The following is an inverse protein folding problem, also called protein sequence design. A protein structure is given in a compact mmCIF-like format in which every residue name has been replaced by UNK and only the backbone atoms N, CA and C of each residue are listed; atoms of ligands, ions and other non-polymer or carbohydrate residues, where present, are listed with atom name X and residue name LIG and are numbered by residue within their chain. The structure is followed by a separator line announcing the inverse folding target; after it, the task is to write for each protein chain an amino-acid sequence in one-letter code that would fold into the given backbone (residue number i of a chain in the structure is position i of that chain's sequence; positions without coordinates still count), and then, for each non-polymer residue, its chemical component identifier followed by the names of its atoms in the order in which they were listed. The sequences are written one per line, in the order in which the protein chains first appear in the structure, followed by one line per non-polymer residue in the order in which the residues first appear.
data_IF_999007269428
#
_entry.id   IF_999007269428
#
_cell.length_a   1.000
_cell.length_b   1.000
_cell.length_c   1.000
_cell.angle_alpha   90.00
_cell.angle_beta   90.00
_cell.angle_gamma   90.00
#
_symmetry.space_group_name_H-M   'P 1'
#
loop_
_entity.id
_entity.type
_entity.pdbx_description
1 polymer ?
#
# COMPACT_ATOMS: atom_id res chain seq x y z
N UNK A 1 -9.76 -3.25 -5.86
CA UNK A 1 -10.83 -3.22 -4.04
C UNK A 1 -10.68 -1.99 -3.78
N UNK A 2 -11.51 -0.78 -2.60
CA UNK A 2 -11.65 -0.06 -1.53
C UNK A 2 -10.55 -0.74 -0.27
N UNK A 3 -10.09 0.30 0.53
CA UNK A 3 -8.92 -0.32 1.52
C UNK A 3 -9.73 -0.34 2.35
N UNK A 4 -9.78 -1.39 3.29
CA UNK A 4 -11.08 -1.05 4.36
C UNK A 4 -10.49 -0.72 5.88
N UNK A 5 -9.06 -0.15 5.99
CA UNK A 5 -8.21 0.71 6.69
C UNK A 5 -7.64 1.73 6.00
N UNK A 6 -7.62 2.73 6.62
CA UNK A 6 -6.95 4.43 6.62
C UNK A 6 -5.86 3.99 7.03
N UNK A 7 -4.76 3.98 6.36
CA UNK A 7 -3.31 3.80 7.03
C UNK A 7 -2.35 4.80 7.27
N UNK A 8 -2.03 5.00 8.48
CA UNK A 8 -0.94 6.19 9.42
C UNK A 8 0.47 6.27 8.81
N UNK A 9 0.32 7.38 8.48
CA UNK A 9 1.76 7.89 8.41
C UNK A 9 2.97 7.63 9.03
N UNK A 10 4.31 8.02 7.98
CA UNK A 10 5.57 7.67 8.90
C UNK A 10 5.48 8.97 10.28
N UNK A 11 5.62 10.12 10.25
CA UNK A 11 5.35 10.65 11.11
C UNK A 11 4.18 9.67 12.17
N UNK A 12 3.72 9.23 12.36
CA UNK A 12 2.61 8.15 13.11
C UNK A 12 3.29 7.37 13.48
N UNK A 13 4.20 6.66 12.92
CA UNK A 13 5.30 5.79 13.57
C UNK A 13 6.21 5.82 13.84
N UNK A 14 6.58 7.54 13.97
CA UNK A 14 7.52 7.90 14.69
C UNK A 14 7.41 7.55 16.14
N UNK A 15 6.04 8.11 16.42
CA UNK A 15 5.83 7.83 17.96
C UNK A 15 5.23 6.63 18.47
N UNK A 16 5.16 5.53 17.66
CA UNK A 16 4.94 4.14 18.46
C UNK A 16 5.88 3.73 18.68
N UNK A 17 5.46 3.43 19.81
CA UNK A 17 6.07 3.00 21.10
C UNK A 17 5.86 1.35 21.20
N UNK A 18 4.77 0.43 20.95
CA UNK A 18 4.58 -0.61 20.80
C UNK A 18 3.60 -0.84 19.88
N UNK A 19 4.10 -1.74 19.16
CA UNK A 19 3.10 -2.24 18.02
C UNK A 19 3.15 -3.87 17.94
N UNK A 20 1.77 -4.50 17.08
CA UNK A 20 2.17 -5.92 17.03
C UNK A 20 1.91 -5.83 15.16
N UNK A 21 2.94 -6.06 14.78
CA UNK A 21 3.21 -6.95 13.45
C UNK A 21 2.57 -8.24 12.76
N UNK A 22 1.98 -8.43 12.27
CA UNK A 22 1.35 -9.97 11.92
C UNK A 22 1.79 -10.03 9.93
N UNK A 23 1.64 -11.28 9.75
CA UNK A 23 1.62 -11.52 8.30
C UNK A 23 0.71 -12.78 8.43
N UNK A 24 0.24 -13.31 7.06
CA UNK A 24 -0.35 -14.62 7.16
C UNK A 24 -0.32 -15.41 5.80
N UNK A 25 -0.72 -16.61 5.77
CA UNK A 25 -0.28 -17.22 4.94
C UNK A 25 -1.48 -18.15 4.27
N UNK A 26 -1.97 -18.06 3.02
CA UNK A 26 -3.23 -18.39 2.73
C UNK A 26 -3.67 -19.68 1.43
N UNK A 27 -4.58 -19.97 1.44
CA UNK A 27 -4.61 -21.22 0.19
C UNK A 27 -4.91 -20.38 -1.16
N UNK A 28 -4.98 -18.97 -1.39
CA UNK A 28 -5.02 -18.37 -2.72
C UNK A 28 -5.21 -16.71 -2.12
N UNK A 29 -6.09 -15.88 -3.01
CA UNK A 29 -5.94 -14.53 -2.73
C UNK A 29 -6.87 -13.97 -3.02
N UNK A 30 -8.42 -14.75 -2.48
CA UNK A 30 -9.68 -14.38 -2.25
C UNK A 30 -10.11 -14.80 -1.03
N UNK A 31 -10.53 -13.68 -0.20
CA UNK A 31 -10.84 -14.24 1.47
C UNK A 31 -12.55 -14.62 1.61
N UNK A 32 -13.20 -14.69 0.07
CA UNK A 32 -14.56 -15.09 0.10
C UNK A 32 -14.71 -16.88 -0.46
N UNK A 33 -13.15 -17.09 -0.86
CA UNK A 33 -12.71 -18.27 -1.59
C UNK A 33 -12.05 -19.22 -0.86
N UNK A 34 -10.53 -18.22 -0.76
CA UNK A 34 -9.84 -18.86 -0.01
C UNK A 34 -9.50 -18.64 1.43
N UNK A 35 -9.01 -19.51 2.04
CA UNK A 35 -8.53 -19.74 3.68
C UNK A 35 -7.22 -19.27 4.34
N UNK A 36 -7.54 -19.05 5.67
CA UNK A 36 -5.93 -19.26 6.50
C UNK A 36 -5.54 -20.28 6.59
N UNK A 37 -3.95 -20.33 6.23
CA UNK A 37 -3.06 -21.69 6.47
C UNK A 37 -1.95 -21.79 7.59
N UNK A 38 -1.49 -20.05 7.58
CA UNK A 38 -0.63 -19.55 9.31
C UNK A 38 -0.82 -18.55 9.35
N UNK A 39 -0.88 -17.70 10.66
CA UNK A 39 -0.58 -16.68 11.11
C UNK A 39 0.61 -16.59 11.78
N UNK A 40 1.15 -15.30 11.45
CA UNK A 40 3.00 -15.02 12.61
C UNK A 40 2.57 -13.59 12.82
N UNK A 41 2.84 -13.12 14.18
CA UNK A 41 2.81 -11.83 14.65
C UNK A 41 3.62 -11.81 15.38
N UNK A 42 4.37 -10.64 15.70
CA UNK A 42 5.63 -10.43 16.37
C UNK A 42 4.87 -8.89 17.37
N UNK A 43 4.87 -8.76 18.38
CA UNK A 43 5.22 -7.66 19.40
C UNK A 43 6.19 -7.38 18.85
N UNK A 44 6.12 -5.66 18.78
CA UNK A 44 7.79 -4.81 19.39
C UNK A 44 7.25 -3.86 20.17
N UNK A 45 8.17 -3.72 21.20
CA UNK A 45 8.38 -2.38 22.42
C UNK A 45 9.75 -1.53 21.90
N UNK A 46 9.39 -0.07 22.05
CA UNK A 46 10.73 0.16 21.78
C UNK A 46 12.01 0.01 20.32
N UNK A 47 11.12 -0.17 19.54
CA UNK A 47 12.16 -0.78 18.35
C UNK A 47 12.34 -2.32 18.17
N UNK A 48 12.04 -3.13 19.57
CA UNK A 48 12.72 -4.86 19.90
C UNK A 48 11.15 -5.70 19.61
N UNK A 49 11.70 -6.42 19.31
CA UNK A 49 11.11 -7.83 19.37
C UNK A 49 10.70 -8.30 20.74
N UNK A 50 9.52 -8.38 21.15
CA UNK A 50 9.45 -8.49 22.48
C UNK A 50 8.66 -10.10 22.85
N UNK A 51 7.51 -10.50 22.02
CA UNK A 51 6.47 -11.41 22.08
C UNK A 51 6.40 -11.90 21.11
N UNK A 52 5.82 -13.04 20.59
CA UNK A 52 4.80 -14.46 19.51
C UNK A 52 4.25 -14.56 19.20
N UNK A 53 3.27 -14.63 18.10
CA UNK A 53 2.30 -15.34 17.89
C UNK A 53 2.97 -16.31 17.00
N UNK A 54 2.36 -17.43 16.91
CA UNK A 54 2.06 -18.40 15.41
C UNK A 54 1.16 -19.45 15.80
N UNK A 55 0.36 -19.59 14.46
CA UNK A 55 -0.11 -20.98 14.59
C UNK A 55 -0.42 -21.44 13.43
N UNK A 56 -0.10 -22.52 12.75
CA UNK A 56 -0.70 -23.16 11.45
C UNK A 56 -2.43 -23.30 11.86
N UNK A 57 -3.03 -23.55 11.05
CA UNK A 57 -4.49 -23.52 10.85
C UNK A 57 -4.66 -24.19 9.84
N UNK A 58 -5.99 -25.38 9.99
CA UNK A 58 -6.63 -25.59 9.56
C UNK A 58 -7.59 -25.23 8.31
N UNK A 59 -7.36 -25.56 7.02
CA UNK A 59 -7.97 -24.47 5.88
C UNK A 59 -9.43 -25.24 5.72
N UNK A 60 -9.85 -26.97 6.25
CA UNK A 60 -10.78 -28.07 5.82
C UNK A 60 -10.78 -27.87 4.39
N UNK A 61 -9.73 -27.80 3.75
CA UNK A 61 -9.42 -28.10 2.08
C UNK A 61 -7.80 -28.06 2.02
N UNK A 62 -8.76 -28.76 0.29
CA UNK A 62 -6.82 -28.94 -0.36
C UNK A 62 -6.20 -27.64 -0.39
N UNK A 63 -4.69 -27.68 0.10
CA UNK A 63 -4.03 -26.58 -0.34
C UNK A 63 -3.60 -26.69 -1.91
N UNK A 64 -3.87 -25.59 -2.57
CA UNK A 64 -3.41 -25.93 -4.18
C UNK A 64 -1.92 -26.09 -4.21
N UNK A 65 -1.31 -27.07 -4.90
CA UNK A 65 -0.12 -27.15 -5.06
C UNK A 65 1.19 -25.69 -5.73
N UNK A 66 0.49 -24.72 -6.59
CA UNK A 66 1.03 -23.57 -6.90
C UNK A 66 1.36 -22.41 -5.25
N UNK A 67 0.21 -22.97 -4.26
CA UNK A 67 0.32 -21.93 -3.53
C UNK A 67 1.61 -22.62 -2.42
N UNK A 68 1.86 -23.91 -2.61
CA UNK A 68 2.57 -24.81 -1.81
C UNK A 68 4.12 -24.75 -2.12
N UNK A 69 3.67 -24.51 -3.22
CA UNK A 69 5.24 -24.09 -3.85
C UNK A 69 5.81 -22.55 -3.47
N UNK A 70 4.56 -21.70 -2.62
CA UNK A 70 5.39 -20.80 -2.80
C UNK A 70 5.99 -20.60 -1.26
N UNK A 71 4.99 -20.53 -0.13
CA UNK A 71 5.15 -21.00 0.86
C UNK A 71 5.50 -22.67 1.45
N UNK A 72 5.48 -23.25 0.49
CA UNK A 72 6.26 -24.28 1.66
C UNK A 72 5.10 -25.32 2.65
N UNK A 73 4.18 -24.59 2.70
CA UNK A 73 3.03 -25.32 3.32
C UNK A 73 2.21 -26.80 2.87
N UNK A 74 2.12 -27.84 3.38
CA UNK A 74 1.53 -28.35 2.68
C UNK A 74 -0.10 -29.29 3.28
N UNK A 75 -0.63 -29.96 3.15
CA UNK A 75 -1.93 -30.59 3.59
C UNK A 75 -1.29 -31.02 5.08
N UNK A 76 -0.36 -31.99 4.96
CA UNK A 76 -0.35 -32.62 5.87
C UNK A 76 0.45 -31.78 7.39
N UNK A 77 1.00 -30.45 6.97
CA UNK A 77 1.08 -29.90 8.18
C UNK A 77 0.35 -28.94 8.61
N UNK A 78 -0.95 -28.94 8.57
CA UNK A 78 -2.15 -28.24 8.67
C UNK A 78 -2.96 -28.81 9.11
N UNK A 79 -3.16 -30.47 8.99
CA UNK A 79 -3.65 -31.94 9.54
C UNK A 79 -3.99 -31.46 10.75
N UNK A 80 -5.25 -31.40 11.59
CA UNK A 80 -4.79 -31.26 13.38
C UNK A 80 -5.03 -30.00 13.63
N UNK A 81 -4.34 -29.27 12.78
CA UNK A 81 -4.13 -27.79 13.61
C UNK A 81 -5.70 -26.99 13.96
N UNK A 82 -5.65 -26.23 14.84
CA UNK A 82 -6.73 -25.55 15.43
C UNK A 82 -7.84 -24.62 14.05
N UNK A 83 -8.76 -24.92 14.01
CA UNK A 83 -9.62 -23.90 13.19
C UNK A 83 -9.19 -22.67 13.19
N UNK A 84 -9.76 -21.98 11.90
CA UNK A 84 -9.30 -20.41 11.84
C UNK A 84 -10.06 -19.48 13.22
N UNK A 85 -11.24 -19.91 13.53
CA UNK A 85 -11.99 -18.70 14.28
C UNK A 85 -11.55 -19.16 15.88
N UNK A 86 -11.05 -20.52 16.10
CA UNK A 86 -10.67 -20.33 17.51
C UNK A 86 -8.28 -19.91 17.89
N UNK A 87 -8.19 -19.25 16.33
CA UNK A 87 -6.67 -19.01 16.17
C UNK A 87 -7.07 -17.54 16.28
N UNK A 88 -8.28 -16.97 16.08
CA UNK A 88 -8.84 -15.59 15.20
C UNK A 88 -8.78 -14.99 16.97
N UNK A 89 -9.77 -15.88 18.08
CA UNK A 89 -9.82 -15.18 19.37
C UNK A 89 -8.79 -15.01 19.78
N UNK A 90 -7.81 -16.09 19.68
CA UNK A 90 -6.36 -15.44 20.82
C UNK A 90 -5.24 -14.91 19.69
N UNK A 91 -5.25 -14.72 18.62
CA UNK A 91 -4.66 -13.63 18.27
C UNK A 91 -5.34 -12.33 18.26
N UNK A 92 -6.52 -11.74 18.66
CA UNK A 92 -7.32 -10.89 18.91
C UNK A 92 -6.92 -10.60 20.55
N UNK A 93 -7.04 -11.62 21.38
CA UNK A 93 -6.59 -11.25 22.72
C UNK A 93 -4.86 -11.00 22.36
N UNK A 94 -4.03 -11.78 21.86
CA UNK A 94 -2.73 -11.29 21.86
C UNK A 94 -2.01 -10.09 21.09
N UNK A 95 -3.06 -9.73 20.30
CA UNK A 95 -3.15 -7.98 19.33
C UNK A 95 -3.38 -6.87 20.57
N UNK A 96 -4.43 -7.58 21.56
CA UNK A 96 -4.78 -6.51 22.22
C UNK A 96 -5.17 -4.95 21.94
N UNK A 97 -4.72 -4.21 22.77
CA UNK A 97 -5.05 -2.28 22.17
C UNK A 97 -3.96 -1.98 21.21
N UNK A 98 -2.71 -2.64 20.92
CA UNK A 98 -1.39 -2.12 20.39
C UNK A 98 -2.06 -1.46 18.92
N UNK A 99 -1.10 -1.02 18.13
CA UNK A 99 -1.44 -0.12 17.11
C UNK A 99 -0.95 -1.47 16.04
N UNK A 100 -1.54 -1.47 15.00
CA UNK A 100 -1.34 -3.14 13.45
C UNK A 100 -0.28 -2.51 12.55
N UNK A 101 0.79 -3.61 12.08
CA UNK A 101 1.46 -3.18 11.20
C UNK A 101 2.08 -4.42 10.11
N UNK A 102 1.39 -4.00 8.82
CA UNK A 102 2.25 -4.89 8.18
C UNK A 102 2.70 -4.74 6.82
N UNK A 103 2.93 -5.50 5.90
CA UNK A 103 3.41 -5.41 4.79
C UNK A 103 2.38 -5.22 3.48
N UNK A 104 1.38 -4.89 3.01
CA UNK A 104 0.59 -4.63 2.62
C UNK A 104 -0.62 -5.16 3.06
N UNK A 105 -1.16 -4.65 4.13
CA UNK A 105 -1.24 -4.71 5.35
C UNK A 105 -3.24 -5.50 5.10
N UNK A 106 -3.51 -4.56 3.92
CA UNK A 106 -5.01 -4.64 3.45
C UNK A 106 -5.35 -6.18 3.46
N UNK A 107 -4.42 -7.01 2.44
CA UNK A 107 -4.49 -8.57 2.15
C UNK A 107 -4.91 -9.48 3.31
N UNK A 108 -4.21 -9.17 4.44
CA UNK A 108 -3.92 -10.09 5.44
C UNK A 108 -5.43 -9.35 6.32
N UNK A 109 -5.78 -8.28 6.61
CA UNK A 109 -6.96 -7.86 7.13
C UNK A 109 -7.78 -8.29 7.01
N UNK A 110 -8.47 -8.53 5.63
CA UNK A 110 -9.52 -9.26 4.91
C UNK A 110 -9.95 -10.57 5.23
N UNK A 111 -8.24 -11.15 5.04
CA UNK A 111 -8.36 -12.42 5.46
C UNK A 111 -8.70 -13.22 7.23
N UNK A 112 -8.11 -12.26 8.05
CA UNK A 112 -8.53 -12.19 9.32
C UNK A 112 -9.89 -11.97 9.44
N UNK A 113 -10.43 -11.28 8.89
CA UNK A 113 -11.92 -10.36 9.13
C UNK A 113 -12.93 -11.72 8.89
N UNK A 114 -12.29 -12.77 7.63
CA UNK A 114 -13.09 -13.27 7.36
C UNK A 114 -13.17 -14.94 7.85
N UNK A 115 -12.26 -14.93 8.48
CA UNK A 115 -11.90 -16.05 9.55
C UNK A 115 -12.48 -15.47 11.17
N UNK A 116 -13.10 -14.11 11.05
CA UNK A 116 -14.12 -14.13 12.12
C UNK A 116 -12.98 -13.20 13.17
N UNK A 117 -12.13 -12.52 12.72
CA UNK A 117 -11.49 -11.68 13.88
C UNK A 117 -11.87 -10.64 14.26
N UNK A 118 -11.88 -9.85 15.12
CA UNK A 118 -12.53 -8.63 15.58
C UNK A 118 -12.00 -7.34 14.72
N UNK A 119 -10.73 -7.68 13.98
CA UNK A 119 -9.74 -6.63 13.20
C UNK A 119 -10.40 -6.65 12.06
N UNK A 120 -10.36 -5.39 10.98
CA UNK A 120 -9.70 -3.92 11.53
C UNK A 120 -10.73 -3.23 12.70
N UNK A 121 -10.13 -2.69 13.86
CA UNK A 121 -11.02 -1.86 14.42
C UNK A 121 -10.63 -0.49 14.43
N UNK A 122 -11.53 0.54 14.80
CA UNK A 122 -11.24 2.46 14.57
C UNK A 122 -10.77 2.68 15.81
N UNK A 123 -10.10 1.98 17.01
CA UNK A 123 -9.71 2.48 17.84
C UNK A 123 -8.21 2.32 17.86
N UNK A 124 -7.31 2.26 17.02
CA UNK A 124 -6.03 1.72 16.63
C UNK A 124 -5.22 2.08 15.49
N UNK A 125 -4.24 2.41 15.35
CA UNK A 125 -3.53 2.75 14.03
C UNK A 125 -3.14 1.56 13.10
N UNK A 126 -3.20 1.76 11.83
CA UNK A 126 -2.87 0.71 10.76
C UNK A 126 -1.47 1.23 10.33
N UNK A 127 -0.22 0.15 10.13
CA UNK A 127 0.87 1.01 9.16
C UNK A 127 0.97 -0.25 8.25
N UNK A 128 0.90 0.31 6.89
CA UNK A 128 1.18 -0.17 6.17
C UNK A 128 2.71 -0.02 5.43
N UNK A 129 3.97 -0.89 5.94
CA UNK A 129 5.15 -0.84 5.41
C UNK A 129 5.43 -0.73 4.09
N UNK A 130 4.86 -1.47 3.13
CA UNK A 130 4.95 -1.05 1.27
C UNK A 130 4.45 -0.10 0.93
N UNK A 131 3.42 0.65 1.52
CA UNK A 131 2.89 2.54 1.51
C UNK A 131 3.93 3.18 1.55
N UNK A 132 4.41 2.45 3.25
CA UNK A 132 5.66 3.80 3.72
C UNK A 132 6.57 4.20 2.90
N UNK A 133 6.92 2.56 2.60
CA UNK A 133 8.14 2.28 1.36
C UNK A 133 7.96 3.32 0.28
N UNK A 134 6.78 3.42 -0.52
CA UNK A 134 6.56 3.93 -1.86
C UNK A 134 6.56 5.18 -1.66
N UNK A 135 6.49 5.93 -0.39
CA UNK A 135 6.45 7.40 -0.17
C UNK A 135 8.14 7.78 -0.15
N UNK A 136 8.91 6.83 0.46
CA UNK A 136 10.44 7.07 0.75
C UNK A 136 11.57 6.62 -0.10
N UNK A 137 11.40 5.59 -0.68
CA UNK A 137 11.87 4.85 -1.62
C UNK A 137 11.65 5.32 -3.22
N UNK A 138 12.12 6.06 -3.95
CA UNK A 138 11.46 5.78 -5.12
C UNK A 138 11.98 4.11 -5.97
N UNK A 139 10.65 3.82 -6.66
CA UNK A 139 10.61 2.94 -7.72
C UNK A 139 10.98 3.05 -9.10
N UNK A 140 10.49 2.26 -9.67
CA UNK A 140 10.41 2.70 -11.13
C UNK A 140 9.29 3.80 -11.39
N UNK A 141 9.76 4.22 -12.57
CA UNK A 141 8.08 4.67 -13.08
C UNK A 141 7.45 4.19 -13.72
N UNK A 142 5.61 4.55 -13.98
CA UNK A 142 4.62 3.93 -14.45
C UNK A 142 5.04 4.54 -16.04
N UNK A 143 4.80 3.76 -16.63
CA UNK A 143 4.76 3.94 -18.40
C UNK A 143 2.63 3.05 -18.06
N UNK A 144 1.78 3.89 -19.58
CA UNK A 144 0.94 3.36 -19.72
C UNK A 144 1.26 2.18 -21.09
N UNK A 145 0.71 1.34 -20.78
CA UNK A 145 1.36 0.16 -22.53
C UNK A 145 0.17 0.28 -23.06
N UNK A 146 0.06 0.66 -24.00
CA UNK A 146 -1.46 1.01 -25.29
C UNK A 146 -1.66 -0.89 -25.64
N UNK A 147 -0.68 -1.07 -25.83
CA UNK A 147 -0.98 -2.86 -26.44
C UNK A 147 -1.72 -3.87 -25.20
N UNK A 148 -1.43 -3.65 -24.38
CA UNK A 148 -2.24 -4.63 -23.23
C UNK A 148 -2.88 -3.40 -22.48
N UNK A 149 -3.04 -2.44 -22.92
CA UNK A 149 -4.30 -1.72 -22.00
C UNK A 149 -3.87 -1.24 -20.62
N UNK A 150 -2.68 -1.99 -20.13
CA UNK A 150 -2.10 -2.03 -18.69
C UNK A 150 -1.03 -0.74 -18.33
N UNK A 151 -0.85 -0.53 -17.04
CA UNK A 151 0.13 0.14 -16.66
C UNK A 151 1.12 -0.59 -15.86
N UNK A 152 2.37 -0.61 -16.68
CA UNK A 152 4.01 -1.05 -15.92
C UNK A 152 4.93 -0.48 -15.81
N UNK A 153 5.59 -0.98 -14.64
CA UNK A 153 6.92 -0.68 -14.59
C UNK A 153 8.00 0.17 -15.94
N UNK A 154 8.37 0.76 -15.93
CA UNK A 154 9.34 1.39 -16.57
C UNK A 154 11.22 1.59 -16.23
N UNK A 155 11.55 0.18 -16.43
CA UNK A 155 12.85 -0.15 -15.94
C UNK A 155 14.30 0.68 -16.32
N UNK A 156 13.65 1.58 -17.50
CA UNK A 156 14.66 2.62 -18.02
C UNK A 156 14.55 4.06 -17.18
N UNK A 157 13.41 4.23 -16.51
CA UNK A 157 13.58 5.23 -15.63
C UNK A 157 14.20 5.22 -14.50
N UNK A 158 14.85 6.74 -13.69
CA UNK A 158 15.50 6.23 -12.63
C UNK A 158 14.94 5.63 -11.30
N UNK A 159 15.14 4.70 -10.62
CA UNK A 159 15.02 4.63 -9.35
C UNK A 159 15.82 3.75 -8.28
N UNK A 160 15.44 3.67 -7.28
CA UNK A 160 16.39 2.99 -6.38
C UNK A 160 16.34 1.79 -5.93
N UNK A 161 14.84 1.11 -6.12
CA UNK A 161 14.71 -0.07 -5.91
C UNK A 161 14.02 -0.46 -7.28
N UNK A 162 13.70 -2.27 -7.56
CA UNK A 162 12.95 -2.62 -8.55
C UNK A 162 11.46 -2.50 -8.17
N UNK A 163 10.94 -2.30 -6.85
CA UNK A 163 9.94 -2.71 -6.66
C UNK A 163 9.86 -2.42 -4.84
N UNK A 164 8.75 -2.41 -4.55
CA UNK A 164 8.37 -2.39 -2.64
C UNK A 164 7.63 -3.44 -1.94
N UNK A 165 8.44 -4.75 -2.44
CA UNK A 165 8.15 -6.01 -1.72
C UNK A 165 8.97 -6.28 -0.67
N UNK A 166 8.38 -7.16 0.52
CA UNK A 166 9.41 -7.47 1.37
C UNK A 166 11.03 -7.40 1.49
N UNK A 167 10.94 -8.57 0.89
CA UNK A 167 12.48 -8.42 0.32
C UNK A 167 13.07 -7.47 0.02
N UNK A 168 12.80 -7.01 -0.89
CA UNK A 168 13.75 -6.25 -1.52
C UNK A 168 13.55 -4.62 -0.84
N UNK A 169 12.48 -4.68 -0.47
CA UNK A 169 12.68 -3.28 0.85
C UNK A 169 13.61 -4.22 2.16
N UNK A 170 13.75 -5.11 2.76
CA UNK A 170 14.77 -5.73 3.59
C UNK A 170 16.26 -5.57 2.87
N UNK A 171 16.62 -6.25 1.84
CA UNK A 171 17.42 -5.88 1.52
C UNK A 171 18.42 -4.43 1.38
N UNK A 172 17.01 -3.40 0.92
CA UNK A 172 17.69 -2.12 0.71
C UNK A 172 17.85 -1.20 2.04
N UNK A 173 17.39 -1.74 3.15
CA UNK A 173 17.39 -1.30 4.40
C UNK A 173 18.35 -1.95 5.42
N UNK A 174 19.13 -3.06 4.56
CA UNK A 174 19.76 -4.19 5.31
C UNK A 174 19.66 -4.67 6.55
N UNK A 175 18.06 -5.64 6.46
CA UNK A 175 17.47 -5.82 7.31
C UNK A 175 17.97 -7.49 7.12
N UNK A 176 18.09 -8.14 8.11
CA UNK A 176 18.15 -9.46 7.87
C UNK A 176 17.07 -10.10 8.22
N UNK A 177 16.48 -11.07 7.00
CA UNK A 177 15.47 -11.52 7.04
C UNK A 177 15.73 -13.33 6.63
N UNK A 178 14.66 -14.37 7.63
CA UNK A 178 15.10 -15.85 7.07
C UNK A 178 14.68 -16.02 5.68
N UNK A 179 13.96 -17.27 5.09
CA UNK A 179 13.20 -17.80 4.46
C UNK A 179 12.12 -17.18 4.52
N UNK A 180 11.83 -15.91 3.65
CA UNK A 180 10.65 -15.69 3.38
C UNK A 180 8.99 -16.73 3.12
N UNK A 181 8.00 -16.24 3.05
CA UNK A 181 6.89 -17.07 2.58
C UNK A 181 6.35 -18.04 3.88
N UNK A 182 7.00 -17.87 5.47
CA UNK A 182 6.18 -18.40 6.54
C UNK A 182 5.89 -17.13 7.22
N UNK A 183 4.80 -16.98 8.04
CA UNK A 183 4.31 -16.09 8.57
C UNK A 183 4.81 -15.46 9.81
N UNK A 184 5.43 -16.18 10.83
CA UNK A 184 6.25 -15.44 11.20
C UNK A 184 7.77 -14.96 11.00
N UNK A 185 8.33 -15.58 10.07
CA UNK A 185 8.94 -14.96 9.54
C UNK A 185 9.11 -13.39 8.57
N UNK A 186 8.36 -13.15 7.85
CA UNK A 186 8.00 -12.31 7.13
C UNK A 186 7.34 -11.20 8.17
N UNK A 187 6.16 -11.58 9.76
CA UNK A 187 6.10 -10.23 10.53
C UNK A 187 7.27 -9.93 11.09
N UNK A 188 8.53 -10.63 11.76
CA UNK A 188 9.47 -9.92 12.00
C UNK A 188 9.97 -9.34 11.12
N UNK A 189 10.63 -9.87 9.66
CA UNK A 189 11.27 -8.55 8.78
C UNK A 189 10.28 -7.54 8.46
N UNK A 190 8.76 -7.89 8.67
CA UNK A 190 8.31 -6.08 8.47
C UNK A 190 8.04 -5.36 9.96
N UNK A 191 8.34 -5.69 10.74
CA UNK A 191 8.82 -5.08 12.00
C UNK A 191 10.53 -4.58 12.03
N UNK A 192 11.30 -5.12 11.76
CA UNK A 192 12.40 -5.16 11.75
C UNK A 192 12.22 -3.66 10.25
N UNK A 193 11.59 -3.86 9.48
CA UNK A 193 11.89 -3.02 8.48
C UNK A 193 11.41 -1.34 8.94
N UNK A 194 10.09 -1.74 9.66
CA UNK A 194 9.37 -0.76 10.06
C UNK A 194 10.40 0.61 10.64
N UNK A 195 11.18 -0.18 11.88
CA UNK A 195 11.85 -0.05 12.75
C UNK A 195 13.33 0.70 11.52
N UNK A 196 13.87 0.22 11.26
CA UNK A 196 15.02 0.44 9.99
C UNK A 196 14.30 1.97 9.17
N UNK A 197 12.75 1.57 8.90
CA UNK A 197 12.53 3.07 8.06
C UNK A 197 12.23 4.10 9.19
N UNK A 198 11.95 3.91 10.26
CA UNK A 198 11.69 4.89 11.01
C UNK A 198 13.03 5.93 11.59
N UNK A 199 14.42 5.23 11.26
CA UNK A 199 15.55 5.74 11.45
C UNK A 199 15.91 6.26 9.93
N UNK A 200 15.61 6.48 9.18
CA UNK A 200 15.76 7.40 8.07
C UNK A 200 15.41 8.62 8.29
N UNK A 201 15.78 9.08 8.76
CA UNK A 201 15.46 10.86 9.21
C UNK A 201 15.42 11.68 8.41
N UNK A 202 16.28 11.49 6.97
CA UNK A 202 16.28 12.30 5.66
C UNK A 202 15.15 12.08 4.99
N UNK A 203 14.91 10.57 4.66
CA UNK A 203 13.97 9.93 3.58
C UNK A 203 12.50 10.58 4.34
N UNK A 204 12.39 10.37 5.59
CA UNK A 204 11.56 10.63 6.15
C UNK A 204 11.30 12.38 5.91
N UNK A 205 12.08 13.50 5.92
CA UNK A 205 12.00 14.86 6.35
C UNK A 205 11.39 14.86 4.53
N UNK A 206 12.02 14.16 3.61
CA UNK A 206 11.57 14.07 2.38
C UNK A 206 10.40 14.14 1.95
N UNK A 207 9.64 12.96 2.29
CA UNK A 207 8.62 12.65 1.99
C UNK A 207 7.20 13.28 2.82
N UNK A 208 7.79 13.93 3.80
CA UNK A 208 6.87 15.07 4.64
C UNK A 208 6.81 16.11 3.99
N UNK A 209 7.94 16.58 3.06
CA UNK A 209 7.43 17.72 2.32
C UNK A 209 7.01 17.49 0.91
N UNK A 210 7.08 16.18 0.59
CA UNK A 210 6.44 15.61 -1.05
C UNK A 210 4.52 15.47 -0.53
N UNK A 211 4.11 15.22 0.91
CA UNK A 211 3.21 15.05 1.26
C UNK A 211 2.93 16.17 1.53
N UNK A 212 2.98 17.25 1.96
CA UNK A 212 2.75 19.00 2.14
C UNK A 212 2.55 19.34 0.80
N UNK A 213 3.69 19.38 0.05
CA UNK A 213 3.26 20.18 -1.13
C UNK A 213 2.19 19.26 -1.73
N UNK A 214 2.24 17.97 -1.96
CA UNK A 214 0.46 17.44 -2.63
C UNK A 214 -0.81 17.77 -1.83
N UNK A 215 -0.67 17.84 -0.43
CA UNK A 215 -1.60 18.84 0.36
C UNK A 215 -2.21 20.29 0.07
N UNK A 216 -0.82 20.63 -0.07
CA UNK A 216 -1.14 22.18 -0.27
C UNK A 216 -1.60 22.75 -1.94
N UNK A 217 -1.24 21.61 -2.57
CA UNK A 217 -1.68 21.51 -4.01
C UNK A 217 -3.14 21.80 -4.13
N UNK A 218 -3.69 22.73 -3.87
CA UNK A 218 -5.28 23.46 -4.16
C UNK A 218 -5.50 23.39 -5.75
N UNK A 219 -6.52 23.20 -6.10
CA UNK A 219 -7.00 23.97 -7.69
C UNK A 219 -8.09 24.01 -7.29
N UNK A 220 -8.92 25.10 -8.06
CA UNK A 220 -9.88 25.96 -8.22
C UNK A 220 -10.42 25.70 -9.74
N UNK A 221 -11.60 24.82 -10.12
CA UNK A 221 -11.66 25.36 -11.44
C UNK A 221 -12.87 26.75 -12.07
N UNK A 222 -12.13 27.72 -12.14
CA UNK A 222 -12.34 28.68 -12.40
C UNK A 222 -13.71 29.21 -13.62
N UNK A 223 -13.25 28.01 -14.42
CA UNK A 223 -14.33 28.38 -15.84
C UNK A 223 -13.86 26.56 -16.53
N UNK A 224 -15.53 26.16 -16.73
CA UNK A 224 -14.96 25.06 -17.74
C UNK A 224 -15.22 25.19 -19.32
N UNK A 225 -13.96 25.04 -19.76
CA UNK A 225 -14.34 25.65 -21.79
C UNK A 225 -14.72 24.93 -22.32
N UNK A 226 -14.70 23.57 -22.29
CA UNK A 226 -15.00 22.47 -22.50
C UNK A 226 -14.11 21.30 -23.19
N UNK A 227 -14.82 20.17 -23.55
CA UNK A 227 -14.70 18.94 -24.08
C UNK A 227 -13.93 18.30 -25.02
N UNK A 228 -12.43 17.63 -25.48
CA UNK A 228 -11.64 17.85 -26.36
C UNK A 228 -11.95 16.12 -26.39
N UNK A 229 -11.90 15.08 -25.45
CA UNK A 229 -12.40 14.06 -25.99
C UNK A 229 -13.31 13.78 -24.63
N UNK A 230 -14.21 12.58 -24.89
CA UNK A 230 -14.51 11.18 -23.93
C UNK A 230 -13.69 10.30 -24.27
N UNK A 231 -13.70 9.66 -22.92
CA UNK A 231 -12.71 8.46 -22.50
C UNK A 231 -13.50 7.17 -21.87
N UNK A 232 -12.56 6.38 -21.59
CA UNK A 232 -13.31 4.88 -20.84
C UNK A 232 -13.52 5.37 -19.40
N UNK A 233 -14.47 4.41 -18.58
CA UNK A 233 -15.04 4.96 -17.11
C UNK A 233 -15.60 6.40 -17.21
N UNK A 234 -15.96 7.08 -18.12
CA UNK A 234 -16.42 8.58 -17.93
C UNK A 234 -15.60 9.76 -17.71
N UNK A 235 -14.59 9.30 -18.17
CA UNK A 235 -13.11 10.19 -18.12
C UNK A 235 -13.34 11.19 -19.46
N UNK A 236 -12.58 12.20 -18.81
CA UNK A 236 -12.99 13.22 -19.94
C UNK A 236 -11.80 13.98 -19.96
N UNK A 237 -11.10 14.71 -21.44
CA UNK A 237 -9.96 15.58 -21.54
C UNK A 237 -10.40 16.75 -21.60
N UNK A 238 -10.64 17.74 -20.76
CA UNK A 238 -11.18 19.17 -20.63
C UNK A 238 -9.99 20.02 -20.75
N UNK A 239 -10.66 21.19 -21.20
CA UNK A 239 -9.67 22.59 -21.42
C UNK A 239 -10.95 23.28 -20.09
N UNK A 240 -9.89 23.75 -19.27
CA UNK A 240 -10.54 24.77 -18.52
C UNK A 240 -9.55 25.70 -17.97
N UNK A 241 -10.22 26.83 -17.29
CA UNK A 241 -9.42 27.78 -16.78
C UNK A 241 -8.83 27.47 -15.34
N UNK A 242 -8.13 27.00 -14.74
CA UNK A 242 -7.56 26.55 -13.52
C UNK A 242 -6.80 27.76 -12.47
N UNK A 243 -7.07 27.94 -11.30
CA UNK A 243 -6.48 28.55 -10.51
C UNK A 243 -5.74 27.43 -9.44
N UNK A 244 -4.24 27.94 -9.83
CA UNK A 244 -3.27 26.58 -8.96
C UNK A 244 -2.79 26.59 -7.26
N UNK A 245 -3.29 26.64 -6.22
CA UNK A 245 -2.82 27.23 -5.18
C UNK A 245 -3.25 28.72 -4.98
N UNK A 246 -4.44 28.58 -5.39
CA UNK A 246 -4.65 30.50 -5.28
C UNK A 246 -3.76 31.81 -6.79
N UNK A 247 -2.80 30.68 -7.25
CA UNK A 247 -2.60 31.74 -8.09
C UNK A 247 -3.49 32.11 -9.51
N UNK A 248 -3.24 33.20 -10.46
CA UNK A 248 -3.50 33.34 -11.62
C UNK A 248 -4.01 32.41 -12.45
N UNK A 249 -5.42 32.45 -12.44
CA UNK A 249 -5.87 31.07 -13.59
C UNK A 249 -5.39 31.53 -14.63
N UNK A 250 -5.04 30.06 -15.76
CA UNK A 250 -4.46 29.86 -16.69
C UNK A 250 -5.05 28.55 -16.95
N UNK A 251 -4.88 28.81 -18.57
CA UNK A 251 -5.71 27.69 -19.69
C UNK A 251 -4.74 26.50 -19.40
N UNK A 252 -6.28 24.92 -18.91
CA UNK A 252 -5.46 23.71 -18.66
C UNK A 252 -6.03 22.72 -19.33
N UNK A 253 -5.29 21.92 -19.68
CA UNK A 253 -5.72 21.03 -20.72
C UNK A 253 -5.14 19.32 -19.96
N UNK A 254 -6.32 18.76 -19.70
CA UNK A 254 -5.83 17.66 -18.93
C UNK A 254 -7.14 16.71 -19.11
N UNK A 255 -7.10 15.34 -18.29
CA UNK A 255 -8.11 14.15 -18.08
C UNK A 255 -8.49 14.50 -17.00
N UNK A 256 -9.46 14.44 -16.77
CA UNK A 256 -10.49 14.53 -15.48
C UNK A 256 -11.41 13.34 -15.19
N UNK A 257 -11.56 12.61 -13.68
CA UNK A 257 -12.52 11.64 -13.30
C UNK A 257 -14.00 12.67 -13.26
N UNK A 258 -14.94 11.98 -13.75
CA UNK A 258 -16.41 12.27 -13.77
C UNK A 258 -16.88 13.44 -12.81
N UNK A 259 -16.16 13.34 -11.46
CA UNK A 259 -16.42 13.88 -10.27
C UNK A 259 -15.44 15.01 -10.03
N UNK A 260 -14.17 14.94 -10.96
CA UNK A 260 -13.44 16.24 -11.18
C UNK A 260 -12.01 15.63 -9.70
N UNK A 261 -12.53 14.80 -8.62
CA UNK A 261 -11.85 14.28 -7.37
C UNK A 261 -10.48 13.47 -8.01
N UNK A 262 -10.25 12.89 -9.07
CA UNK A 262 -8.87 12.96 -9.54
C UNK A 262 -8.38 13.46 -11.28
N UNK A 263 -7.11 13.61 -11.33
CA UNK A 263 -6.69 14.48 -12.75
C UNK A 263 -5.32 13.22 -13.19
N UNK A 264 -5.56 13.66 -14.48
CA UNK A 264 -4.69 13.06 -15.35
C UNK A 264 -3.17 14.18 -15.19
N UNK A 265 -2.22 13.52 -15.88
CA UNK A 265 -1.19 14.80 -16.37
C UNK A 265 -1.44 15.38 -17.51
N UNK A 266 -1.74 16.62 -17.39
CA UNK A 266 -2.11 17.87 -18.29
C UNK A 266 -0.93 18.90 -18.74
N UNK A 267 -1.29 20.47 -19.32
CA UNK A 267 -0.63 20.90 -19.97
C UNK A 267 -1.31 22.39 -19.13
N UNK A 268 -0.86 23.23 -18.52
CA UNK A 268 -1.10 24.57 -17.95
C UNK A 268 -0.40 25.31 -18.75
N UNK A 269 -1.13 26.41 -20.01
CA UNK A 269 -0.46 27.13 -20.86
C UNK A 269 -0.97 28.66 -20.02
N UNK A 270 0.29 30.05 -20.56
CA UNK A 270 -0.24 31.19 -20.15
C UNK A 270 -0.82 31.90 -21.58
N UNK A 271 -1.74 32.99 -21.37
CA UNK A 271 -1.90 33.50 -22.18
C UNK A 271 -1.47 33.63 -23.89
N UNK A 272 0.20 33.61 -23.42
CA UNK A 272 1.38 34.46 -24.09
C UNK A 272 1.05 33.19 -25.14
N UNK A 273 1.59 31.86 -24.26
CA UNK A 273 1.55 30.62 -25.52
C UNK A 273 0.60 29.61 -26.40
N UNK A 274 -1.05 30.28 -25.45
CA UNK A 274 -2.05 30.37 -26.63
C UNK A 274 -1.88 30.94 -27.15
N UNK A 275 -1.41 32.32 -27.61
CA UNK A 275 -1.64 33.10 -28.49
C UNK A 275 -0.50 32.52 -29.59
N UNK A 276 0.26 32.22 -29.35
CA UNK A 276 1.67 31.09 -29.84
C UNK A 276 1.10 30.16 -30.34
N UNK A 277 0.32 29.08 -30.02
CA UNK A 277 -0.15 28.23 -30.04
C UNK A 277 -1.53 28.08 -31.12
N UNK A 278 -2.71 29.06 -31.55
CA UNK A 278 -3.17 29.57 -32.17
C UNK A 278 -2.68 30.17 -33.85
N UNK A 279 -1.12 30.59 -33.81
CA UNK A 279 -0.24 30.91 -34.88
C UNK A 279 0.49 29.62 -35.25
N UNK A 280 0.41 28.76 -34.38
CA UNK A 280 0.77 27.48 -35.15
C UNK A 280 0.22 26.37 -35.56
N UNK A 281 -1.03 26.45 -35.62
CA UNK A 281 -2.14 25.56 -36.16
C UNK A 281 -3.15 26.19 -37.25
#
# INVERSE_FOLDING_TARGET
MNRIVETASIKDAESCRSFVVFDTETTGLYPWSDKLIEIGAVRFCDGKPVETFHSMIDPGMHIPEMVTQINHITDDMVAGAPAAREVMAAFDEFVGTDDIVGHNIDFDLRFIQSAGSALPDRNRKYFDTAELARQMVKGPDKVFDEGSGKWRNDYNSQYEVKGHGLGTMCEFYGVEHGELHRADVDALATGRLLVAMMKDTERIRKARRNSKMAKDFEFEIVEHIGILAEKTKGWKREVNLISWSGAEPKIDIRDWSPDHSKMGKGITLTAEEIEKLKELL
#
